data_IF_937219422635
#
_entry.id   IF_937219422635
#
_cell.length_a   1.000
_cell.length_b   1.000
_cell.length_c   1.000
_cell.angle_alpha   90.00
_cell.angle_beta   90.00
_cell.angle_gamma   90.00
#
_symmetry.space_group_name_H-M   'P 1'
#
loop_
_entity.id
_entity.type
_entity.pdbx_description
1 polymer ?
#
# COMPACT_ATOMS: atom_id res chain seq x y z
N UNK A 1 6.54 0.80 17.31
CA UNK A 1 6.34 -0.08 15.91
C UNK A 1 6.92 0.25 14.33
N UNK A 2 6.22 1.79 13.59
CA UNK A 2 7.13 2.40 12.72
C UNK A 2 8.36 2.58 13.02
N UNK A 3 9.45 2.19 11.85
CA UNK A 3 10.45 2.45 11.50
C UNK A 3 11.07 3.54 10.61
N UNK A 4 9.88 4.28 9.76
CA UNK A 4 10.01 5.25 8.66
C UNK A 4 10.68 4.42 6.96
N UNK A 5 10.88 2.77 7.32
CA UNK A 5 10.96 1.99 6.61
C UNK A 5 9.53 0.82 6.49
N UNK A 6 9.03 1.03 7.29
CA UNK A 6 7.67 0.04 7.95
C UNK A 6 7.44 -0.36 9.20
N UNK A 7 6.49 -1.15 9.43
CA UNK A 7 6.09 -1.50 10.50
C UNK A 7 6.98 -3.44 10.34
N UNK A 8 7.51 -3.25 11.83
CA UNK A 8 8.23 -4.05 12.27
C UNK A 8 7.49 -5.12 12.83
N UNK A 9 7.96 -6.63 12.99
CA UNK A 9 7.05 -7.53 14.11
C UNK A 9 6.88 -6.91 15.50
N UNK A 10 8.07 -6.46 16.55
CA UNK A 10 7.81 -6.35 17.66
C UNK A 10 8.01 -4.77 18.07
N UNK A 11 7.46 -4.17 18.99
CA UNK A 11 8.10 -2.83 19.52
C UNK A 11 9.55 -2.67 19.52
N UNK A 12 10.04 -1.67 19.79
CA UNK A 12 11.59 -1.32 20.02
C UNK A 12 10.97 -0.99 21.98
N UNK A 13 12.10 -1.63 22.92
CA UNK A 13 12.34 -2.13 24.14
C UNK A 13 10.80 -3.74 24.84
N UNK A 14 10.23 -3.73 23.56
CA UNK A 14 10.48 -5.65 24.10
C UNK A 14 11.26 -6.30 23.90
N UNK A 15 10.96 -7.50 25.01
CA UNK A 15 12.24 -7.83 25.79
C UNK A 15 12.95 -8.97 24.57
N UNK A 16 12.24 -9.43 24.01
CA UNK A 16 13.25 -10.50 22.72
C UNK A 16 13.56 -9.28 21.21
N UNK A 17 12.86 -7.90 21.34
CA UNK A 17 13.40 -6.83 20.49
C UNK A 17 15.12 -7.02 19.99
N UNK A 18 15.07 -7.81 18.52
CA UNK A 18 16.25 -7.62 17.72
C UNK A 18 16.14 -6.91 16.19
N UNK A 19 16.87 -5.85 15.73
CA UNK A 19 15.90 -6.05 14.50
C UNK A 19 16.59 -6.71 13.63
N UNK A 20 17.64 -7.48 13.63
CA UNK A 20 18.24 -8.33 12.80
C UNK A 20 17.89 -9.49 12.89
N UNK A 21 16.79 -9.64 13.30
CA UNK A 21 15.85 -11.19 13.98
C UNK A 21 14.61 -11.22 12.89
N UNK A 22 15.36 -12.48 12.23
CA UNK A 22 13.86 -13.03 10.85
C UNK A 22 12.60 -12.83 11.50
N UNK A 23 12.23 -13.11 13.32
CA UNK A 23 10.76 -12.87 13.35
C UNK A 23 10.17 -11.62 14.63
N UNK A 24 11.63 -11.49 15.06
CA UNK A 24 11.81 -10.31 16.31
C UNK A 24 11.95 -8.83 16.29
N UNK A 25 11.72 -8.49 15.12
CA UNK A 25 12.23 -6.97 15.10
C UNK A 25 12.33 -6.52 13.54
N UNK A 26 12.20 -7.38 12.64
CA UNK A 26 12.57 -7.37 11.29
C UNK A 26 11.20 -6.36 10.40
N UNK A 27 11.32 -5.89 9.02
CA UNK A 27 10.34 -5.70 8.71
C UNK A 27 9.82 -6.56 7.04
N UNK A 28 8.35 -7.07 7.34
CA UNK A 28 8.16 -7.82 6.45
C UNK A 28 7.21 -7.30 5.45
N UNK A 29 7.16 -6.79 4.31
CA UNK A 29 6.43 -6.09 3.09
C UNK A 29 4.77 -6.74 2.93
N UNK A 30 5.04 -8.15 3.21
CA UNK A 30 3.68 -8.54 3.29
C UNK A 30 2.85 -8.27 4.34
N UNK A 31 3.48 -8.29 5.58
CA UNK A 31 2.50 -7.96 6.73
C UNK A 31 2.96 -6.63 6.71
N UNK A 32 3.17 -5.83 6.19
CA UNK A 32 2.73 -4.24 5.88
C UNK A 32 2.06 -4.16 5.40
N UNK A 33 1.42 -4.83 4.07
CA UNK A 33 -0.03 -4.47 3.23
C UNK A 33 -0.82 -4.95 3.79
N UNK A 34 -0.94 -6.13 4.90
CA UNK A 34 -1.96 -6.55 5.82
C UNK A 34 -2.36 -5.46 6.68
N UNK A 35 -1.42 -4.85 7.27
CA UNK A 35 -1.71 -3.63 8.36
C UNK A 35 -2.11 -2.34 7.71
N UNK A 36 -1.76 -1.94 6.24
CA UNK A 36 -2.43 -1.32 6.01
C UNK A 36 -3.64 -1.21 5.09
N UNK A 37 -4.13 -2.91 5.20
CA UNK A 37 -5.15 -2.83 4.44
C UNK A 37 -6.23 -2.81 5.80
N UNK A 38 -5.87 -3.19 7.02
CA UNK A 38 -6.40 -3.09 8.20
C UNK A 38 -6.54 -1.47 8.79
N UNK A 39 -6.03 -0.61 8.17
CA UNK A 39 -5.99 0.68 8.37
C UNK A 39 -7.06 1.38 7.55
N UNK A 40 -7.04 0.54 6.21
CA UNK A 40 -8.21 1.48 5.42
C UNK A 40 -9.44 1.11 5.51
N UNK A 41 -9.51 -0.44 5.86
CA UNK A 41 -10.83 -0.91 6.16
C UNK A 41 -11.66 -0.43 7.70
N UNK A 42 -10.48 0.53 8.71
CA UNK A 42 -10.87 1.11 9.65
C UNK A 42 -11.17 2.59 9.84
N UNK A 43 -10.83 3.62 8.36
CA UNK A 43 -10.88 4.75 7.62
C UNK A 43 -9.29 5.27 8.35
N UNK A 44 -8.84 4.70 8.44
CA UNK A 44 -6.93 5.37 8.51
C UNK A 44 -6.41 5.49 7.82
N UNK A 45 -6.74 5.37 6.31
CA UNK A 45 -5.99 5.65 4.98
C UNK A 45 -4.77 6.49 4.50
N UNK A 46 -4.52 7.56 5.48
CA UNK A 46 -3.54 8.37 5.57
C UNK A 46 -2.62 7.55 5.68
N UNK A 47 -2.76 6.29 7.22
CA UNK A 47 -1.84 5.63 8.07
C UNK A 47 -1.42 4.81 6.72
N UNK A 48 -2.24 4.10 6.07
CA UNK A 48 -1.90 3.13 4.78
C UNK A 48 -1.12 3.60 3.91
N UNK A 49 -1.57 5.05 3.38
CA UNK A 49 -0.90 5.90 2.40
C UNK A 49 0.79 6.25 3.07
N UNK A 50 1.07 6.20 4.43
CA UNK A 50 2.05 6.19 4.82
C UNK A 50 3.06 4.80 4.79
N UNK A 51 2.71 3.67 4.77
CA UNK A 51 3.00 2.64 4.69
C UNK A 51 3.49 2.14 3.52
N UNK A 52 2.16 2.67 2.40
CA UNK A 52 2.74 2.97 1.01
C UNK A 52 4.15 3.26 0.40
N UNK A 53 3.98 4.60 0.85
CA UNK A 53 5.33 5.74 0.83
C UNK A 53 6.41 4.95 1.11
N UNK A 54 6.27 3.97 2.51
CA UNK A 54 7.35 3.71 3.27
C UNK A 54 8.33 2.37 2.45
N UNK A 55 7.19 1.13 1.80
CA UNK A 55 7.30 0.12 1.09
C UNK A 55 7.62 0.52 -0.14
N UNK A 56 7.56 1.76 -0.91
CA UNK A 56 8.15 2.31 -2.15
C UNK A 56 9.46 2.76 -2.36
N UNK A 57 9.60 3.58 -0.75
CA UNK A 57 10.64 4.32 -0.67
C UNK A 57 12.07 3.13 -0.19
N UNK A 58 11.69 2.21 0.46
CA UNK A 58 12.31 0.72 0.69
C UNK A 58 12.58 0.02 -0.46
N UNK A 59 11.77 0.50 -1.34
CA UNK A 59 12.06 -0.98 -2.47
C UNK A 59 12.68 0.20 -3.99
N UNK A 60 13.25 1.13 -3.27
CA UNK A 60 14.03 2.12 -4.30
C UNK A 60 15.64 1.72 -4.27
N UNK A 61 15.88 1.33 -2.71
CA UNK A 61 17.19 0.44 -2.43
C UNK A 61 17.27 -0.94 -3.19
N UNK A 62 16.64 -1.53 -3.52
CA UNK A 62 16.37 -2.41 -3.48
C UNK A 62 16.72 -3.14 -5.14
N UNK A 63 17.70 -4.14 -5.26
CA UNK A 63 18.12 -4.59 -6.94
C UNK A 63 16.41 -5.08 -7.86
N UNK A 64 16.32 -4.01 -8.92
CA UNK A 64 15.13 -4.22 -9.67
C UNK A 64 13.86 -3.71 -8.89
N UNK A 65 13.90 -2.74 -7.73
CA UNK A 65 13.29 -1.98 -6.80
C UNK A 65 12.33 -3.44 -6.73
N UNK A 66 12.38 -4.51 -6.31
CA UNK A 66 11.50 -5.66 -5.60
C UNK A 66 11.85 -5.46 -3.80
N UNK A 67 10.28 -6.17 -3.37
CA UNK A 67 10.48 -6.00 -1.94
C UNK A 67 10.78 -7.43 -1.72
N UNK A 68 12.15 -7.45 -0.77
CA UNK A 68 12.18 -8.84 -0.51
C UNK A 68 10.99 -9.76 0.45
N UNK A 69 11.47 -10.85 0.92
CA UNK A 69 10.40 -11.65 1.99
C UNK A 69 10.95 -10.78 3.00
N UNK A 70 11.83 -10.10 3.53
CA UNK A 70 11.99 -8.88 4.49
C UNK A 70 13.27 -8.15 5.18
N UNK A 71 13.41 -7.55 5.52
CA UNK A 71 14.33 -6.55 5.98
C UNK A 71 14.51 -6.21 7.25
N UNK A 72 16.31 -5.92 7.83
CA UNK A 72 15.98 -5.15 9.13
C UNK A 72 15.24 -4.28 9.87
N UNK A 73 14.70 -4.32 10.78
CA UNK A 73 13.98 -3.05 11.42
C UNK A 73 14.25 -1.86 11.98
N UNK A 74 15.69 -1.85 11.86
CA UNK A 74 16.54 -0.72 12.13
C UNK A 74 15.92 0.64 11.91
N UNK A 75 15.48 1.45 12.67
CA UNK A 75 15.26 2.96 12.29
C UNK A 75 15.68 3.77 11.24
N UNK A 76 14.63 4.15 10.36
CA UNK A 76 15.56 4.90 9.13
C UNK A 76 16.40 6.25 9.16
N UNK A 77 17.31 6.23 9.06
CA UNK A 77 18.66 7.48 8.81
C UNK A 77 18.27 8.29 7.84
N UNK A 78 19.11 9.99 8.14
CA UNK A 78 19.20 10.33 6.78
C UNK A 78 19.65 10.30 5.90
N UNK A 79 20.13 10.28 4.18
CA UNK A 79 21.22 9.29 3.49
C UNK A 79 21.39 7.65 3.74
N UNK A 80 20.73 7.14 4.26
CA UNK A 80 21.32 5.69 4.10
C UNK A 80 19.70 4.99 4.07
N UNK A 81 20.29 3.89 3.26
CA UNK A 81 19.04 2.75 3.02
C UNK A 81 18.51 2.06 3.62
N UNK A 82 17.51 1.24 3.78
CA UNK A 82 17.25 -0.24 5.24
C UNK A 82 18.40 -1.48 4.78
N UNK A 83 18.62 -1.64 6.26
CA UNK A 83 19.58 -2.74 6.24
C UNK A 83 19.39 -3.82 5.81
N UNK A 84 19.27 -5.24 4.78
CA UNK A 84 19.39 -5.82 4.16
C UNK A 84 19.58 -6.97 4.80
N UNK A 85 18.34 -7.95 5.35
CA UNK A 85 18.43 -9.75 5.86
C UNK A 85 19.37 -10.16 5.11
N UNK A 86 20.57 -10.74 5.26
CA UNK A 86 21.67 -11.78 4.42
C UNK A 86 21.07 -12.56 3.46
N UNK A 87 20.17 -13.32 4.10
CA UNK A 87 19.40 -14.57 2.87
C UNK A 87 18.10 -14.61 2.93
N UNK A 88 17.50 -12.64 2.65
CA UNK A 88 16.33 -13.01 2.44
C UNK A 88 15.90 -13.60 1.10
N UNK A 89 14.96 -13.99 0.68
CA UNK A 89 14.61 -14.23 -0.70
C UNK A 89 14.09 -12.79 -1.01
N UNK A 90 14.41 -12.85 -2.86
CA UNK A 90 13.63 -11.91 -3.56
C UNK A 90 14.21 -12.09 -4.77
N UNK A 91 12.92 -11.86 -5.11
CA UNK A 91 11.61 -11.80 -4.45
C UNK A 91 10.88 -12.90 -4.11
N UNK A 92 9.95 -12.79 -3.04
CA UNK A 92 9.58 -14.06 -1.93
C UNK A 92 8.20 -13.59 -2.17
N UNK A 93 7.31 -14.81 -3.05
CA UNK A 93 6.23 -15.29 -3.92
C UNK A 93 5.03 -13.96 -2.61
N UNK A 94 4.70 -14.29 -1.22
CA UNK A 94 4.13 -12.66 -0.54
C UNK A 94 4.75 -11.65 -0.65
N UNK A 95 6.14 -11.78 -0.59
CA UNK A 95 6.47 -10.14 -0.62
C UNK A 95 5.83 -9.49 -2.23
N UNK A 96 5.67 -10.77 -3.10
CA UNK A 96 5.46 -9.96 -4.58
C UNK A 96 3.84 -9.31 -5.06
N UNK A 97 3.28 -9.55 -4.09
CA UNK A 97 2.02 -9.10 -3.94
C UNK A 97 1.65 -7.95 -3.08
N UNK A 98 2.50 -7.39 -2.49
CA UNK A 98 2.95 -6.18 -1.35
C UNK A 98 2.43 -4.89 -1.93
N UNK A 99 2.95 -4.56 -3.25
CA UNK A 99 2.43 -3.30 -4.07
C UNK A 99 1.10 -3.10 -4.54
N UNK A 100 0.47 -4.17 -4.89
CA UNK A 100 -0.56 -4.54 -5.21
C UNK A 100 -2.25 -4.33 -3.95
N UNK A 101 -1.80 -4.70 -3.29
CA UNK A 101 -2.30 -5.09 -1.81
C UNK A 101 -2.53 -3.16 -1.16
N UNK A 102 -1.47 -2.90 -1.01
CA UNK A 102 -1.16 -1.02 -0.73
C UNK A 102 -2.18 -0.39 -1.54
N UNK A 103 -2.20 -0.23 -3.08
CA UNK A 103 -2.59 0.51 -3.83
C UNK A 103 -4.55 -0.12 -3.91
N UNK A 104 -4.60 -1.08 -3.71
CA UNK A 104 -6.04 -1.54 -3.06
C UNK A 104 -6.05 -0.79 -2.14
N UNK A 105 -5.71 -1.12 -1.09
CA UNK A 105 -5.91 -0.54 0.25
C UNK A 105 -5.89 0.64 0.20
N UNK A 106 -5.32 1.75 -0.22
CA UNK A 106 -4.99 3.41 -0.22
C UNK A 106 -5.90 3.85 -1.21
N UNK A 107 -6.46 3.08 -2.05
CA UNK A 107 -7.36 3.30 -3.27
C UNK A 107 -8.54 3.11 -2.90
N UNK A 108 -9.06 2.30 -2.01
CA UNK A 108 -10.01 1.45 -1.60
C UNK A 108 -10.75 1.03 -3.20
N UNK A 109 -9.95 0.04 -3.28
CA UNK A 109 -10.31 -0.24 -4.48
C UNK A 109 -11.36 -1.41 -4.36
N UNK A 110 -12.39 -1.68 -5.01
CA UNK A 110 -13.47 -2.65 -4.24
C UNK A 110 -14.08 -3.37 -5.86
N UNK A 111 -14.53 -4.67 -5.64
CA UNK A 111 -15.39 -4.91 -7.07
C UNK A 111 -16.93 -5.53 -6.50
N UNK A 112 -17.97 -5.08 -7.32
CA UNK A 112 -19.16 -5.94 -7.36
C UNK A 112 -19.46 -6.52 -8.52
N UNK A 113 -19.38 -7.71 -8.56
CA UNK A 113 -19.19 -8.45 -10.07
C UNK A 113 -21.26 -8.46 -10.66
N UNK A 114 -21.78 -8.45 -9.42
CA UNK A 114 -23.52 -8.36 -9.28
C UNK A 114 -24.02 -7.02 -9.93
N UNK A 115 -22.84 -5.99 -9.77
CA UNK A 115 -23.64 -4.54 -9.77
C UNK A 115 -22.31 -4.04 -11.63
N UNK A 116 -21.54 -5.00 -11.86
CA UNK A 116 -20.62 -4.65 -12.87
C UNK A 116 -19.77 -3.41 -12.64
N UNK A 117 -19.23 -3.57 -11.32
CA UNK A 117 -19.34 -1.79 -11.12
C UNK A 117 -17.64 -2.38 -10.08
N UNK A 118 -16.76 -1.93 -10.48
CA UNK A 118 -15.62 -0.96 -9.87
C UNK A 118 -15.45 0.27 -8.76
N UNK A 119 -15.17 0.25 -7.62
CA UNK A 119 -15.15 1.30 -6.81
C UNK A 119 -14.40 1.45 -6.14
N UNK A 120 -14.00 2.77 -5.80
CA UNK A 120 -13.42 3.67 -5.39
C UNK A 120 -13.60 4.61 -3.87
N UNK A 121 -13.21 3.65 -2.70
CA UNK A 121 -14.18 4.01 -1.53
C UNK A 121 -13.19 4.99 -0.47
N UNK A 122 -13.35 6.86 -0.57
CA UNK A 122 -12.57 7.56 0.22
C UNK A 122 -11.40 7.65 -0.59
N UNK A 123 -10.52 7.16 -1.68
CA UNK A 123 -9.81 7.25 -2.60
C UNK A 123 -8.49 8.62 -1.61
N UNK A 124 -7.45 7.36 -1.45
CA UNK A 124 -6.23 8.56 -0.81
C UNK A 124 -4.75 8.18 -1.83
N UNK A 125 -4.40 9.10 -2.26
CA UNK A 125 -2.86 8.88 -2.98
C UNK A 125 -1.95 9.82 -2.09
N UNK A 126 -0.59 9.05 -1.65
CA UNK A 126 0.02 9.83 -0.70
C UNK A 126 0.59 11.00 -1.90
N UNK A 127 1.29 12.25 -0.80
CA UNK A 127 1.73 13.47 -1.26
C UNK A 127 3.30 13.00 -2.27
N UNK A 128 3.37 11.75 -2.02
CA UNK A 128 5.21 11.15 -3.16
C UNK A 128 4.29 10.80 -4.65
N UNK A 129 3.34 10.86 -4.69
CA UNK A 129 2.81 10.07 -5.85
C UNK A 129 1.83 11.96 -6.44
N UNK A 130 1.69 12.15 -7.70
CA UNK A 130 0.83 12.71 -8.51
C UNK A 130 -0.51 12.43 -9.09
N UNK A 131 -0.09 10.85 -9.70
CA UNK A 131 -1.09 10.21 -9.76
C UNK A 131 -1.53 8.80 -9.62
N UNK A 132 -2.03 8.01 -9.60
CA UNK A 132 -1.91 5.79 -10.13
C UNK A 132 -2.72 6.32 -11.27
N UNK A 133 -2.35 5.15 -12.37
CA UNK A 133 -2.81 5.09 -13.70
C UNK A 133 -2.79 3.37 -13.45
N UNK A 134 -4.44 2.86 -13.02
CA UNK A 134 -4.48 1.78 -13.02
C UNK A 134 -4.95 1.42 -14.70
N UNK A 135 -4.32 0.07 -15.47
CA UNK A 135 -4.94 -0.22 -16.61
C UNK A 135 -5.30 -1.52 -16.90
N UNK A 136 -6.39 -1.51 -17.69
CA UNK A 136 -6.83 -2.84 -17.79
C UNK A 136 -7.46 -3.60 -16.25
N UNK A 137 -8.56 -2.29 -15.42
CA UNK A 137 -8.55 -3.00 -14.48
C UNK A 137 -10.32 -3.86 -14.80
N UNK A 138 -10.67 -5.41 -14.80
CA UNK A 138 -11.44 -6.32 -15.79
C UNK A 138 -12.22 -6.70 -14.50
N UNK A 139 -13.41 -6.71 -15.22
CA UNK A 139 -14.41 -7.53 -14.02
C UNK A 139 -15.55 -7.66 -15.25
N UNK A 140 -15.98 -9.05 -14.77
CA UNK A 140 -17.16 -9.65 -15.55
C UNK A 140 -17.15 -9.69 -17.01
N UNK A 141 -15.76 -9.85 -17.53
CA UNK A 141 -15.46 -9.86 -19.45
C UNK A 141 -15.52 -8.40 -20.15
N UNK A 142 -15.57 -7.12 -18.87
CA UNK A 142 -15.15 -5.85 -19.61
C UNK A 142 -14.13 -5.45 -18.95
N UNK A 143 -13.90 -4.08 -19.18
CA UNK A 143 -12.44 -3.47 -18.81
C UNK A 143 -12.50 -2.26 -18.42
N UNK A 144 -11.41 -1.37 -17.67
CA UNK A 144 -11.21 -0.11 -17.77
C UNK A 144 -10.13 0.41 -17.41
N UNK A 145 -9.34 1.94 -17.85
CA UNK A 145 -8.15 2.92 -17.52
C UNK A 145 -8.71 3.11 -16.82
N UNK A 146 -8.53 3.55 -15.57
CA UNK A 146 -8.53 4.40 -14.25
C UNK A 146 -7.37 5.19 -14.22
N UNK A 147 -7.37 7.14 -14.34
CA UNK A 147 -6.56 7.53 -13.79
C UNK A 147 -6.99 8.72 -12.45
N UNK A 148 -6.27 8.68 -11.41
CA UNK A 148 -6.77 8.35 -9.97
C UNK A 148 -5.30 10.01 -9.96
N UNK A 149 -6.34 11.36 -9.74
CA UNK A 149 -4.91 12.22 -9.61
C UNK A 149 -5.46 12.50 -8.24
N UNK A 150 -4.12 13.07 -7.66
CA UNK A 150 -4.04 14.21 -6.21
C UNK A 150 -3.76 15.16 -6.92
N UNK A 151 -4.95 15.90 -5.83
CA UNK A 151 -5.20 17.77 -6.19
C UNK A 151 -5.18 18.17 -4.92
N UNK A 152 -3.94 19.07 -4.31
CA UNK A 152 -3.92 19.20 -2.69
C UNK A 152 -4.07 17.59 -1.89
N UNK A 153 -5.02 17.65 -0.77
CA UNK A 153 -5.76 16.32 -0.21
C UNK A 153 -6.74 16.09 -0.76
N UNK A 154 -7.74 16.51 -1.96
CA UNK A 154 -8.62 16.11 -2.88
C UNK A 154 -8.01 14.59 -3.68
N UNK A 155 -8.80 13.76 -4.36
CA UNK A 155 -8.56 13.34 -5.01
C UNK A 155 -9.82 12.64 -6.60
N UNK A 156 -9.66 12.88 -7.38
CA UNK A 156 -10.45 13.19 -8.76
C UNK A 156 -9.82 11.57 -9.62
N UNK A 157 -11.09 11.25 -10.21
CA UNK A 157 -10.77 10.04 -10.75
C UNK A 157 -11.18 10.13 -12.34
N UNK A 158 -10.89 9.61 -13.34
CA UNK A 158 -11.04 9.99 -14.73
C UNK A 158 -10.88 8.35 -15.20
N UNK A 159 -12.41 8.42 -16.03
CA UNK A 159 -11.95 6.89 -17.03
C UNK A 159 -11.35 6.81 -18.27
N UNK A 160 -10.25 6.61 -18.61
CA UNK A 160 -9.45 6.89 -20.03
C UNK A 160 -10.12 6.21 -20.98
N UNK A 161 -10.33 4.97 -20.88
CA UNK A 161 -10.88 3.70 -21.69
C UNK A 161 -11.45 3.22 -20.95
N UNK A 162 -12.64 2.62 -21.52
CA UNK A 162 -13.80 1.72 -20.77
C UNK A 162 -14.22 0.54 -22.57
N UNK A 163 -14.30 -0.81 -22.15
CA UNK A 163 -14.84 -1.55 -22.93
C UNK A 163 -15.76 -2.34 -22.21
N UNK A 164 -16.97 -2.84 -23.04
CA UNK A 164 -18.42 -3.77 -22.00
C UNK A 164 -19.05 -2.74 -21.51
N UNK A 165 -19.50 -3.50 -20.34
CA UNK A 165 -20.35 -3.30 -19.93
C UNK A 165 -19.63 -3.19 -17.75
N UNK A 166 -18.67 -1.96 -18.28
CA UNK A 166 -18.44 -1.77 -16.11
C UNK A 166 -18.94 -0.25 -16.12
N UNK A 167 -19.35 -0.42 -14.21
CA UNK A 167 -19.40 1.13 -14.31
C UNK A 167 -18.22 1.30 -13.01
N UNK A 168 -17.67 2.41 -13.13
CA UNK A 168 -17.26 3.02 -11.94
C UNK A 168 -17.64 4.05 -10.99
N UNK A 169 -16.87 3.84 -10.21
CA UNK A 169 -17.89 4.60 -9.28
C UNK A 169 -17.22 5.04 -7.87
N UNK A 170 -17.08 6.31 -7.73
CA UNK A 170 -16.11 7.09 -6.72
C UNK A 170 -17.64 7.50 -5.32
N UNK A 171 -17.08 6.57 -3.59
CA UNK A 171 -17.83 7.26 -2.86
C UNK A 171 -16.76 7.48 -1.80
N UNK A 172 -17.52 8.80 -1.47
CA UNK A 172 -16.94 9.21 0.13
C UNK A 172 -17.66 8.99 1.28
N UNK A 173 -17.25 8.92 1.98
CA UNK A 173 -17.65 8.95 3.73
C UNK A 173 -17.53 9.31 4.69
N UNK A 174 -17.87 10.74 4.82
CA UNK A 174 -17.41 11.69 5.50
C UNK A 174 -17.93 11.76 7.40
N UNK A 175 -18.80 10.38 7.87
CA UNK A 175 -19.35 10.15 9.00
C UNK A 175 -18.28 9.40 10.26
N UNK A 176 -17.06 9.23 9.64
CA UNK A 176 -16.00 8.51 10.60
C UNK A 176 -14.75 9.32 10.54
N UNK A 177 -15.06 10.74 10.27
CA UNK A 177 -13.90 12.21 10.38
C UNK A 177 -13.95 12.50 12.33
N UNK A 178 -14.71 11.87 12.95
CA UNK A 178 -15.13 12.67 14.60
C UNK A 178 -14.44 12.19 15.29
N UNK A 179 -13.39 11.65 15.44
CA UNK A 179 -12.28 11.02 16.62
C UNK A 179 -10.97 10.73 15.43
N UNK A 180 -10.79 12.05 15.30
CA UNK A 180 -8.80 12.41 15.86
C UNK A 180 -8.69 12.65 17.45
#
# INVERSE_FOLDING_TARGET
>A
FFTGWGIRTIALGAARYNPMSYHNGSIWPHDNALIALGFARYGHRAAAGRILEAMFAAASYMDLRRLPELYCGFPRRRGRGPTLYPVACSPQAWAAGTPFLLVQATLGLTFDPSRHEVRLENPYVPSFLDHVLLRNVSLCGASADLLIHRDGDAVSVEVIHAEGEIRVSVAYDYSRSALA
#
